data_IF_274218197435
#
_entry.id   IF_274218197435
#
_cell.length_a   1.000
_cell.length_b   1.000
_cell.length_c   1.000
_cell.angle_alpha   90.00
_cell.angle_beta   90.00
_cell.angle_gamma   90.00
#
_symmetry.space_group_name_H-M   'P 1'
#
loop_
_entity.id
_entity.type
_entity.pdbx_description
1 polymer ?
#
# COMPACT_ATOMS: atom_id res chain seq x y z
N UNK A 1 -1.63 -16.86 3.96
CA UNK A 1 -1.73 -15.48 4.42
C UNK A 1 -0.24 -14.98 4.47
N UNK A 2 0.24 -13.79 3.72
CA UNK A 2 1.36 -13.51 4.60
C UNK A 2 0.91 -12.99 5.98
N UNK A 3 2.02 -13.53 7.11
CA UNK A 3 1.76 -12.78 7.88
C UNK A 3 2.42 -11.07 8.19
N UNK A 4 2.64 -10.39 9.60
CA UNK A 4 3.41 -9.50 10.01
C UNK A 4 4.73 -9.62 9.28
N UNK A 5 5.71 -10.87 9.47
CA UNK A 5 7.13 -11.05 9.49
C UNK A 5 7.66 -10.78 8.37
N UNK A 6 6.51 -11.37 7.31
CA UNK A 6 6.81 -11.43 5.88
C UNK A 6 6.78 -10.14 4.94
N UNK A 7 5.52 -9.30 5.48
CA UNK A 7 5.39 -7.97 5.23
C UNK A 7 6.36 -7.00 5.94
N UNK A 8 6.71 -6.93 6.85
CA UNK A 8 8.17 -6.13 7.42
C UNK A 8 9.16 -7.39 6.15
N UNK A 9 9.47 -7.62 5.98
CA UNK A 9 10.59 -8.63 4.94
C UNK A 9 10.53 -7.94 4.04
N UNK A 10 9.26 -7.79 2.94
CA UNK A 10 8.86 -7.04 1.90
C UNK A 10 8.90 -6.01 2.03
N UNK A 11 8.36 -4.82 2.98
CA UNK A 11 8.70 -3.37 3.17
C UNK A 11 10.34 -3.06 3.10
N UNK A 12 11.58 -4.02 3.67
CA UNK A 12 12.87 -4.38 4.08
C UNK A 12 13.21 -3.90 2.97
N UNK A 13 12.45 -5.12 2.10
CA UNK A 13 13.23 -5.34 0.36
C UNK A 13 12.95 -4.46 -0.55
N UNK A 14 12.01 -3.63 -0.31
CA UNK A 14 11.38 -2.48 -1.59
C UNK A 14 11.85 -0.93 -1.36
N UNK A 15 12.08 -0.81 0.44
CA UNK A 15 12.32 0.71 0.89
C UNK A 15 13.91 0.85 0.43
N UNK A 16 14.70 0.23 0.14
CA UNK A 16 16.51 0.67 -0.21
C UNK A 16 16.36 1.11 -1.84
N UNK A 17 15.40 0.48 -2.21
CA UNK A 17 15.42 0.29 -3.85
C UNK A 17 14.79 1.55 -4.53
N UNK A 18 13.63 1.92 -3.86
CA UNK A 18 12.46 2.74 -4.33
C UNK A 18 12.19 4.13 -3.82
N UNK A 19 12.74 4.51 -2.33
CA UNK A 19 12.68 5.72 -1.42
C UNK A 19 13.75 6.58 -1.99
N UNK A 20 13.23 7.69 -2.03
CA UNK A 20 13.38 8.97 -2.66
C UNK A 20 13.48 9.01 -4.33
N UNK A 21 12.99 7.80 -4.98
CA UNK A 21 13.00 7.98 -6.94
C UNK A 21 11.38 8.38 -6.88
N UNK A 22 11.59 9.02 -8.00
CA UNK A 22 10.08 9.78 -8.34
C UNK A 22 9.47 8.82 -9.42
N UNK A 23 8.06 8.85 -9.39
CA UNK A 23 7.17 7.48 -10.55
C UNK A 23 7.17 8.19 -11.85
N UNK A 24 7.62 7.43 -13.03
CA UNK A 24 7.54 7.50 -13.89
C UNK A 24 6.00 7.24 -14.74
N UNK A 25 5.86 6.19 -14.33
CA UNK A 25 4.61 5.46 -15.06
C UNK A 25 3.55 4.62 -13.79
N UNK A 26 2.82 4.13 -14.50
CA UNK A 26 1.89 3.19 -13.93
C UNK A 26 1.11 2.38 -14.90
N UNK A 27 1.17 1.08 -14.26
CA UNK A 27 0.57 -0.04 -15.79
C UNK A 27 -0.20 -0.67 -14.93
N UNK A 28 -1.81 -0.52 -15.01
CA UNK A 28 -2.53 -1.37 -14.43
C UNK A 28 -3.27 -2.47 -15.78
N UNK A 29 -2.85 -3.36 -15.15
CA UNK A 29 -3.29 -4.21 -16.10
C UNK A 29 -5.04 -5.40 -15.59
N UNK A 30 -5.35 -5.11 -14.72
CA UNK A 30 -6.15 -5.83 -13.91
C UNK A 30 -6.81 -4.79 -13.10
N UNK A 31 -7.83 -4.43 -13.11
CA UNK A 31 -8.12 -3.12 -12.49
C UNK A 31 -9.55 -3.74 -11.07
N UNK A 32 -9.95 -5.01 -11.51
CA UNK A 32 -10.60 -5.96 -10.45
C UNK A 32 -9.92 -6.45 -9.85
N UNK A 33 -9.51 -6.17 -8.62
CA UNK A 33 -8.72 -7.08 -7.55
C UNK A 33 -9.61 -7.20 -6.72
N UNK A 34 -9.08 -7.55 -5.27
CA UNK A 34 -10.34 -7.48 -3.81
C UNK A 34 -11.28 -6.42 -4.06
N UNK A 35 -10.87 -4.99 -4.22
CA UNK A 35 -11.49 -3.87 -4.48
C UNK A 35 -10.66 -3.26 -5.88
N UNK A 36 -11.07 -2.52 -6.56
CA UNK A 36 -11.25 -1.68 -7.72
C UNK A 36 -9.86 -1.00 -7.80
N UNK A 37 -8.72 -1.02 -8.57
CA UNK A 37 -8.06 0.22 -8.46
C UNK A 37 -8.17 1.23 -9.09
N UNK A 38 -8.03 2.37 -8.31
CA UNK A 38 -8.55 4.25 -8.39
C UNK A 38 -8.14 4.44 -9.53
N UNK A 39 -8.70 4.48 -11.15
CA UNK A 39 -8.18 5.29 -12.21
C UNK A 39 -7.92 6.60 -12.27
N UNK A 40 -7.65 7.38 -11.39
CA UNK A 40 -6.70 8.68 -10.75
C UNK A 40 -5.45 8.40 -10.43
N UNK A 41 -4.98 6.93 -10.36
CA UNK A 41 -3.82 7.12 -9.61
C UNK A 41 -2.50 8.02 -10.31
N UNK A 42 -2.82 7.44 -11.71
CA UNK A 42 -1.53 8.24 -13.04
C UNK A 42 -1.45 9.50 -12.45
N UNK A 43 -2.35 10.37 -12.43
CA UNK A 43 -2.50 11.77 -12.34
C UNK A 43 -2.01 12.39 -10.92
N UNK A 44 -2.24 11.75 -9.84
CA UNK A 44 -2.16 11.97 -8.35
C UNK A 44 -0.57 11.61 -8.40
N UNK A 45 0.36 10.22 -8.83
CA UNK A 45 1.26 10.08 -8.76
C UNK A 45 2.29 9.93 -9.50
N UNK A 46 2.49 10.32 -11.28
CA UNK A 46 3.36 10.48 -11.86
C UNK A 46 3.87 12.24 -11.48
N UNK A 47 5.47 11.66 -11.44
CA UNK A 47 6.28 12.70 -10.80
C UNK A 47 6.36 12.88 -9.46
N UNK A 48 5.67 12.40 -8.76
CA UNK A 48 5.98 12.40 -7.34
C UNK A 48 6.83 11.03 -6.92
N UNK A 49 7.33 12.14 -5.82
CA UNK A 49 8.46 11.30 -5.03
C UNK A 49 8.19 10.04 -4.19
N UNK A 50 8.46 8.56 -4.21
CA UNK A 50 8.13 8.30 -2.98
C UNK A 50 9.49 8.48 -1.72
N UNK A 51 8.45 9.05 -0.73
CA UNK A 51 9.34 9.70 0.45
C UNK A 51 9.79 8.69 1.60
N UNK A 52 8.88 7.62 1.68
CA UNK A 52 8.77 6.54 2.40
C UNK A 52 8.06 5.29 2.42
N UNK A 53 8.45 4.32 2.73
CA UNK A 53 7.72 3.05 2.63
C UNK A 53 7.83 2.57 4.28
N UNK A 54 6.36 2.38 4.55
CA UNK A 54 5.86 1.65 5.62
C UNK A 54 5.21 0.58 5.67
N UNK A 55 4.31 0.51 6.99
CA UNK A 55 3.57 -0.85 7.18
C UNK A 55 2.19 -0.45 8.38
N UNK A 56 1.29 -0.68 7.98
CA UNK A 56 -0.10 -1.00 9.11
C UNK A 56 -0.83 -1.95 8.91
N UNK A 57 -0.35 -2.86 9.84
CA UNK A 57 -1.05 -4.19 9.80
C UNK A 57 -0.18 -5.22 8.66
N UNK A 58 -1.71 -5.65 7.98
CA UNK A 58 -1.06 -6.13 6.38
C UNK A 58 -1.01 -5.74 5.40
N UNK A 59 -1.08 -4.00 5.67
CA UNK A 59 -0.81 -3.45 4.20
C UNK A 59 0.79 -2.81 4.11
N UNK A 60 1.51 -2.69 3.05
CA UNK A 60 1.96 -1.85 2.75
C UNK A 60 1.53 -0.15 2.51
N UNK A 61 2.52 0.97 2.62
CA UNK A 61 1.92 2.38 2.55
C UNK A 61 3.24 2.38 1.99
N UNK A 62 3.24 2.83 0.94
CA UNK A 62 4.27 4.33 -0.04
C UNK A 62 3.49 5.47 0.09
N UNK A 63 4.68 6.25 0.81
CA UNK A 63 3.96 7.10 1.00
C UNK A 63 4.21 8.47 0.39
N UNK A 64 4.08 9.33 -0.25
CA UNK A 64 4.35 10.41 -0.74
C UNK A 64 3.52 11.85 -0.46
N UNK A 65 3.84 13.14 -0.96
CA UNK A 65 3.87 13.85 -0.29
C UNK A 65 1.62 14.31 -0.67
N UNK A 66 0.79 14.52 -1.57
CA UNK A 66 -0.41 13.80 -1.66
C UNK A 66 -1.10 13.22 -0.90
N UNK A 67 -0.49 11.87 -0.69
CA UNK A 67 -0.87 10.62 0.10
C UNK A 67 -0.21 9.22 0.11
N UNK A 68 -0.95 7.94 0.60
CA UNK A 68 -0.15 7.00 0.63
C UNK A 68 -0.53 5.86 -0.70
N UNK A 69 -0.20 5.58 -1.39
CA UNK A 69 -0.57 4.60 -1.71
C UNK A 69 -0.70 3.05 -1.29
N UNK A 70 -2.14 2.31 -0.65
CA UNK A 70 -1.68 1.65 0.06
C UNK A 70 -1.55 0.10 -0.55
N UNK A 71 -0.96 -1.10 -0.70
CA UNK A 71 -0.80 -2.46 -1.20
C UNK A 71 -1.02 -3.37 -0.44
N UNK A 72 -1.67 -4.30 -0.39
CA UNK A 72 -1.94 -5.69 0.25
C UNK A 72 -1.72 -6.73 -0.71
N UNK A 73 -1.46 -7.57 -0.16
CA UNK A 73 -0.94 -9.19 -0.77
C UNK A 73 -2.11 -10.11 -0.65
N UNK A 74 -2.91 -9.92 -0.23
CA UNK A 74 -4.00 -11.24 -0.22
C UNK A 74 -3.83 -12.37 0.48
N UNK A 75 -3.41 -13.29 0.15
CA UNK A 75 -2.98 -14.82 0.11
C UNK A 75 -1.83 -15.27 -0.49
N UNK A 76 -2.21 -15.01 -1.81
CA UNK A 76 -0.99 -15.22 -3.18
C UNK A 76 -0.49 -14.15 -3.85
N UNK A 77 -0.66 -13.39 -3.19
CA UNK A 77 0.09 -11.75 -4.03
C UNK A 77 1.43 -11.61 -3.42
N UNK A 78 2.32 -11.10 -3.81
CA UNK A 78 3.96 -10.93 -3.90
C UNK A 78 4.06 -9.62 -4.53
N UNK A 79 4.69 -8.83 -3.88
CA UNK A 79 5.69 -7.57 -4.55
C UNK A 79 6.97 -7.89 -4.96
N UNK A 80 7.43 -7.29 -5.74
CA UNK A 80 8.70 -7.18 -6.89
C UNK A 80 9.27 -5.99 -7.00
N UNK A 81 10.75 -6.01 -6.92
CA UNK A 81 11.11 -4.73 -7.42
C UNK A 81 12.03 -5.40 -8.64
N UNK A 82 11.77 -4.73 -9.87
CA UNK A 82 12.10 -5.41 -11.29
C UNK A 82 12.76 -3.86 -11.91
N UNK A 83 13.84 -4.50 -13.15
CA UNK A 83 14.13 -3.07 -14.21
C UNK A 83 12.80 -2.73 -14.74
N UNK A 84 13.18 -1.55 -15.02
CA UNK A 84 11.59 -0.82 -15.56
C UNK A 84 11.90 -2.00 -17.62
N UNK A 85 10.49 -1.88 -17.83
CA UNK A 85 10.16 -2.52 -19.58
C UNK A 85 10.50 -4.05 -19.09
N UNK A 86 10.67 -4.65 -18.17
CA UNK A 86 10.36 -6.29 -17.50
C UNK A 86 9.48 -6.80 -18.32
N UNK A 87 9.11 -7.67 -18.88
CA UNK A 87 8.07 -8.07 -19.31
C UNK A 87 6.94 -8.66 -18.60
N UNK A 88 5.83 -8.21 -18.06
CA UNK A 88 4.64 -9.06 -17.60
C UNK A 88 4.49 -10.07 -17.61
N UNK A 89 4.59 -11.37 -16.93
CA UNK A 89 4.01 -12.90 -17.10
C UNK A 89 2.10 -12.56 -16.61
N UNK A 90 2.10 -13.62 -16.34
CA UNK A 90 0.40 -14.25 -16.12
C UNK A 90 0.12 -13.91 -14.88
N UNK A 91 -0.87 -13.02 -13.99
CA UNK A 91 -0.87 -12.84 -12.79
C UNK A 91 -0.55 -11.48 -12.54
N UNK A 92 0.56 -10.68 -13.20
CA UNK A 92 0.97 -9.36 -13.12
C UNK A 92 0.51 -8.58 -13.72
N UNK A 93 -0.41 -7.74 -12.28
CA UNK A 93 -1.19 -7.24 -12.42
C UNK A 93 -1.13 -5.49 -12.41
N UNK A 94 -0.30 -5.49 -11.64
CA UNK A 94 0.29 -3.58 -11.49
C UNK A 94 1.18 -3.44 -10.92
N UNK A 95 1.46 -2.44 -11.77
CA UNK A 95 2.88 -2.28 -12.09
C UNK A 95 3.50 -0.15 -11.43
N UNK A 96 3.96 0.21 -10.86
CA UNK A 96 4.04 1.56 -10.19
C UNK A 96 6.29 1.88 -11.05
N UNK A 97 6.20 2.14 -12.04
CA UNK A 97 7.46 2.39 -12.58
C UNK A 97 7.90 3.56 -12.05
N UNK A 98 9.42 3.54 -11.68
CA UNK A 98 10.26 4.90 -11.35
C UNK A 98 11.69 5.24 -12.24
N UNK A 99 12.01 6.33 -12.05
CA UNK A 99 12.82 7.58 -12.70
C UNK A 99 14.30 6.56 -12.84
N UNK A 100 13.99 5.75 -11.54
CA UNK A 100 15.97 5.25 -11.13
C UNK A 100 15.98 3.78 -11.64
N UNK A 101 15.14 3.46 -12.99
CA UNK A 101 14.83 2.33 -14.32
C UNK A 101 14.44 1.06 -13.41
N UNK A 102 13.61 1.24 -12.19
CA UNK A 102 13.27 0.04 -11.14
C UNK A 102 11.45 0.38 -11.22
N UNK A 103 10.99 -1.03 -11.71
CA UNK A 103 9.61 -1.02 -11.18
C UNK A 103 9.18 -1.95 -9.99
N UNK A 104 7.86 -1.34 -9.17
CA UNK A 104 7.25 -2.27 -8.30
C UNK A 104 6.53 -2.91 -8.63
N UNK A 105 6.25 -4.26 -8.88
CA UNK A 105 5.07 -5.14 -9.69
C UNK A 105 4.58 -5.76 -8.50
N UNK A 106 3.44 -5.99 -8.37
CA UNK A 106 2.22 -6.82 -7.88
C UNK A 106 1.89 -7.98 -8.94
N UNK A 107 2.19 -9.41 -8.58
CA UNK A 107 1.42 -10.22 -8.70
C UNK A 107 0.78 -10.62 -7.87
N UNK A 108 -0.01 -11.47 -8.08
CA UNK A 108 -0.86 -11.96 -7.45
C UNK A 108 -2.53 -13.16 -8.48
N UNK A 109 -2.48 -14.28 -8.47
CA UNK A 109 -2.83 -15.40 -9.04
C UNK A 109 -4.60 -15.66 -8.36
N UNK A 110 -4.51 -15.06 -7.33
CA UNK A 110 -6.25 -15.13 -6.32
C UNK A 110 -6.68 -14.13 -6.66
N UNK A 111 -6.31 -12.65 -7.06
CA UNK A 111 -6.52 -11.34 -6.95
C UNK A 111 -7.33 -10.94 -5.73
N UNK A 112 -6.99 -11.58 -4.73
CA UNK A 112 -7.26 -10.82 -2.90
C UNK A 112 -6.56 -10.09 -2.91
N UNK A 113 -5.31 -9.78 -3.54
CA UNK A 113 -4.57 -8.25 -3.18
C UNK A 113 -5.48 -6.76 -3.85
N UNK A 114 -5.09 -5.87 -3.26
CA UNK A 114 -5.68 -4.44 -3.20
C UNK A 114 -4.70 -3.65 -3.57
N UNK A 115 -4.82 -2.30 -4.71
CA UNK A 115 -3.97 -0.82 -4.69
C UNK A 115 -5.24 -0.22 -4.38
N UNK A 116 -4.80 0.53 -3.69
CA UNK A 116 -5.74 1.49 -3.37
C UNK A 116 -5.27 2.86 -2.69
N UNK A 117 -5.66 3.81 -2.35
CA UNK A 117 -5.11 5.20 -2.46
C UNK A 117 -5.55 6.29 -1.35
N UNK A 118 -4.69 6.44 -0.49
CA UNK A 118 -5.39 7.75 1.18
C UNK A 118 -4.73 8.60 0.98
N UNK A 119 -5.43 9.78 0.44
CA UNK A 119 -5.46 11.05 0.66
C UNK A 119 -4.48 11.51 2.01
N UNK A 120 -3.23 12.67 1.75
CA UNK A 120 -2.51 13.25 2.99
C UNK A 120 -4.01 13.69 4.23
N UNK A 121 -3.84 13.53 5.46
CA UNK A 121 -4.66 13.65 5.93
C UNK A 121 -6.34 13.27 6.48
N UNK A 122 -6.21 12.31 5.40
CA UNK A 122 -7.20 10.92 5.43
C UNK A 122 -6.87 9.86 6.05
N UNK A 123 -7.85 9.23 6.06
CA UNK A 123 -7.73 8.09 7.02
C UNK A 123 -8.35 6.67 6.07
N UNK A 124 -7.87 5.99 5.45
CA UNK A 124 -8.87 4.80 4.55
C UNK A 124 -9.46 3.96 5.50
N UNK A 125 -11.06 3.75 4.96
CA UNK A 125 -11.78 3.13 5.70
C UNK A 125 -11.36 1.67 6.18
N UNK A 126 -10.98 0.97 5.67
CA UNK A 126 -9.97 -0.44 6.03
C UNK A 126 -8.90 -0.11 6.93
N UNK A 127 -8.20 1.05 7.01
CA UNK A 127 -6.87 0.84 7.94
C UNK A 127 -7.72 1.35 9.20
N UNK A 128 -8.73 2.10 9.24
CA UNK A 128 -9.61 3.02 10.53
C UNK A 128 -10.13 1.30 10.92
N UNK A 129 -10.25 0.59 10.41
CA UNK A 129 -10.83 -0.59 10.96
C UNK A 129 -9.98 -1.92 11.80
N UNK A 130 -8.71 -1.69 11.71
CA UNK A 130 -7.75 -2.21 11.95
C UNK A 130 -7.27 -2.30 13.68
N UNK A 131 -7.80 -0.99 14.47
CA UNK A 131 -7.73 -0.85 15.98
C UNK A 131 -6.34 -0.35 16.06
N UNK A 132 -5.75 -0.51 17.22
CA UNK A 132 -4.27 -0.45 17.29
C UNK A 132 -3.49 -1.66 17.32
N UNK A 133 -2.39 -0.92 16.81
CA UNK A 133 -1.06 -1.75 16.25
C UNK A 133 -0.61 -2.84 17.41
N UNK A 134 -0.79 -4.32 18.10
CA UNK A 134 0.17 -4.35 19.22
C UNK A 134 1.49 -4.59 18.41
N UNK A 135 2.16 -3.80 18.88
CA UNK A 135 3.65 -3.45 19.23
C UNK A 135 4.36 -2.21 18.86
N UNK A 136 4.98 -1.52 20.08
CA UNK A 136 5.93 -0.96 20.81
C UNK A 136 5.63 0.62 20.43
N UNK A 137 6.09 1.61 21.42
CA UNK A 137 6.10 2.05 22.12
C UNK A 137 7.63 3.45 21.90
N UNK A 138 6.99 4.50 21.00
CA UNK A 138 8.78 5.13 20.28
C UNK A 138 8.67 5.41 18.77
N UNK A 139 7.37 5.76 18.45
CA UNK A 139 8.28 7.35 17.31
C UNK A 139 7.05 7.14 16.36
N UNK A 140 6.81 8.56 16.70
CA UNK A 140 5.68 9.58 16.32
C UNK A 140 5.56 9.55 14.55
N UNK A 141 4.21 8.78 14.00
CA UNK A 141 3.54 9.11 13.01
C UNK A 141 2.30 8.63 13.35
N UNK A 142 1.58 9.58 13.71
CA UNK A 142 0.04 10.25 13.59
C UNK A 142 -0.86 9.86 12.89
N UNK A 143 -1.20 9.00 11.89
CA UNK A 143 -1.91 8.53 11.06
C UNK A 143 -2.72 7.66 11.26
N UNK A 144 -3.85 8.11 11.82
CA UNK A 144 -5.44 7.30 12.06
C UNK A 144 -5.39 7.00 13.42
N UNK A 145 -5.16 7.72 14.03
CA UNK A 145 -6.13 7.84 15.78
C UNK A 145 -7.59 8.16 15.04
N UNK A 146 -8.57 7.37 15.12
CA UNK A 146 -10.00 8.12 15.15
C UNK A 146 -10.19 7.87 16.74
N UNK A 147 -10.97 8.71 17.15
CA UNK A 147 -10.94 9.19 18.63
C UNK A 147 -12.08 7.85 18.38
N UNK A 148 -12.69 6.60 19.15
CA UNK A 148 -13.47 6.10 19.11
C UNK A 148 -14.52 6.77 20.47
N UNK A 149 -15.10 7.87 19.78
CA UNK A 149 -15.87 8.73 20.32
C UNK A 149 -17.56 8.12 20.18
N UNK A 150 -17.89 7.68 21.52
CA UNK A 150 -19.82 7.09 21.68
C UNK A 150 -20.39 6.15 21.23
N UNK A 151 -20.66 5.08 21.35
CA UNK A 151 -21.52 4.60 21.88
C UNK A 151 -21.62 3.85 23.28
N UNK A 152 -22.43 4.57 24.21
CA UNK A 152 -22.65 3.87 25.41
C UNK A 152 -23.84 3.13 25.09
N UNK A 153 -23.53 1.98 25.71
CA UNK A 153 -24.81 1.06 25.75
C UNK A 153 -25.44 1.37 26.50
N UNK A 154 -26.60 1.63 26.73
CA UNK A 154 -27.67 1.74 27.73
C UNK A 154 -28.11 0.38 28.45
N UNK A 155 -27.58 0.30 29.19
CA UNK A 155 -27.79 -0.78 30.47
C UNK A 155 -29.58 -0.76 30.04
N UNK A 156 -30.25 -1.72 29.87
CA UNK A 156 -31.42 -2.02 29.97
C UNK A 156 -31.79 -3.37 30.95
N UNK A 157 -32.26 -2.93 31.99
CA UNK A 157 -33.12 -3.19 32.82
C UNK A 157 -33.31 -5.10 33.37
#
# INVERSE_FOLDING_TARGET
>A
MPELPEVETTRRGIAPHLEGAAVSGIVVRQPRLRWPVPENLSPLLNGQRLNSVGRRGKYLLLNFAPGSLLLHLGMSGSLRVLPNGTPPQRHDHFDLEFDNNSLLRLRDPRRFGAVLWQPTGECHELLARLGLEPLREGSMATICIRSANHAASPSSS
#
